data_IF_118822470732
#
_entry.id   IF_118822470732
#
_cell.length_a   1.000
_cell.length_b   1.000
_cell.length_c   1.000
_cell.angle_alpha   90.00
_cell.angle_beta   90.00
_cell.angle_gamma   90.00
#
_symmetry.space_group_name_H-M   'P 1'
#
loop_
_entity.id
_entity.type
_entity.pdbx_description
1 polymer ?
#
# COMPACT_ATOMS: atom_id res chain seq x y z
N UNK A 1 -1.23 1.96 -6.66
CA UNK A 1 -2.02 1.80 -8.23
C UNK A 1 -1.51 2.78 -8.88
N UNK A 2 -0.52 3.05 -10.08
CA UNK A 2 -0.30 4.33 -11.00
C UNK A 2 -1.37 4.12 -12.12
N UNK A 3 -1.38 5.64 -12.60
CA UNK A 3 -2.39 5.80 -14.01
C UNK A 3 -1.33 6.49 -14.82
N UNK A 4 -1.40 6.32 -16.16
CA UNK A 4 -0.82 7.33 -17.26
C UNK A 4 -1.30 8.17 -17.67
N UNK A 5 -0.76 9.27 -18.28
CA UNK A 5 -1.23 10.61 -18.25
C UNK A 5 -2.07 10.63 -19.35
N UNK A 6 -1.82 9.42 -20.66
CA UNK A 6 -2.87 9.19 -21.93
C UNK A 6 -3.81 8.64 -21.18
N UNK A 7 -4.19 7.62 -20.13
CA UNK A 7 -5.58 6.97 -19.78
C UNK A 7 -6.06 7.79 -19.34
N UNK A 8 -5.51 8.92 -18.52
CA UNK A 8 -6.20 10.34 -17.60
C UNK A 8 -6.85 11.05 -18.47
N UNK A 9 -5.87 11.12 -19.82
CA UNK A 9 -6.50 12.04 -20.69
C UNK A 9 -7.72 11.75 -21.78
N UNK A 10 -7.66 10.18 -22.05
CA UNK A 10 -9.07 9.25 -22.22
C UNK A 10 -9.78 9.44 -21.23
N UNK A 11 -9.75 9.19 -19.97
CA UNK A 11 -11.12 8.97 -19.10
C UNK A 11 -11.54 10.56 -19.20
N UNK A 12 -10.41 11.96 -19.85
CA UNK A 12 -11.97 13.07 -19.62
C UNK A 12 -12.25 13.06 -21.06
N UNK A 13 -12.33 12.21 -21.41
CA UNK A 13 -13.02 12.42 -23.15
C UNK A 13 -12.41 13.18 -24.07
N UNK A 14 -11.03 13.54 -23.53
CA UNK A 14 -9.94 14.02 -24.82
C UNK A 14 -8.59 14.10 -24.77
N UNK A 15 -8.69 12.38 -25.41
CA UNK A 15 -7.16 12.00 -25.90
C UNK A 15 -5.99 12.71 -26.45
N UNK A 16 -6.20 13.65 -26.96
CA UNK A 16 -5.72 14.89 -27.12
C UNK A 16 -4.80 15.62 -26.25
N UNK A 17 -5.76 15.78 -25.31
CA UNK A 17 -5.28 17.01 -23.91
C UNK A 17 -4.16 15.84 -22.97
N UNK A 18 -3.29 14.89 -23.42
CA UNK A 18 -2.34 14.36 -22.42
C UNK A 18 -1.06 15.70 -21.84
N UNK A 19 -1.12 16.47 -22.84
CA UNK A 19 0.12 17.75 -22.26
C UNK A 19 -0.56 18.42 -21.56
N UNK A 20 -1.32 18.94 -21.48
CA UNK A 20 -2.75 19.89 -20.91
C UNK A 20 -2.56 19.16 -19.43
N UNK A 21 -2.79 17.91 -19.51
CA UNK A 21 -3.17 17.15 -18.12
C UNK A 21 -1.83 17.25 -17.29
N UNK A 22 -0.89 16.73 -18.42
CA UNK A 22 0.28 16.73 -17.51
C UNK A 22 1.13 18.03 -16.90
N UNK A 23 0.74 19.56 -17.54
CA UNK A 23 0.95 20.88 -17.21
C UNK A 23 -0.12 20.90 -16.22
N UNK A 24 -1.52 20.41 -15.76
CA UNK A 24 -2.36 20.71 -14.57
C UNK A 24 -1.72 19.89 -13.78
N UNK A 25 -1.24 18.37 -13.69
CA UNK A 25 -0.49 17.81 -12.88
C UNK A 25 0.19 18.17 -12.06
N UNK A 26 1.42 18.80 -12.98
CA UNK A 26 2.97 19.42 -12.55
C UNK A 26 2.01 20.85 -11.99
N UNK A 27 1.41 21.22 -12.38
CA UNK A 27 0.80 22.82 -10.82
C UNK A 27 -0.01 22.71 -9.72
N UNK A 28 0.29 21.19 -9.25
CA UNK A 28 -1.19 21.14 -8.57
C UNK A 28 -0.42 21.85 -7.01
N UNK A 29 -1.02 22.38 -6.70
CA UNK A 29 -0.85 23.43 -5.17
C UNK A 29 -0.75 22.97 -3.73
N UNK A 30 -1.47 21.31 -3.89
CA UNK A 30 -1.63 20.48 -2.88
C UNK A 30 -1.48 19.01 -3.33
N UNK A 31 -0.34 18.79 -3.41
CA UNK A 31 0.68 17.78 -3.84
C UNK A 31 0.16 16.93 -2.48
N UNK A 32 0.11 15.44 -2.90
CA UNK A 32 0.07 14.13 -1.79
C UNK A 32 -1.54 14.11 -1.17
N UNK A 33 -2.13 15.15 -1.30
CA UNK A 33 -3.62 15.62 -0.99
C UNK A 33 -4.24 14.66 -2.48
N UNK A 34 -3.75 15.50 -3.41
CA UNK A 34 -4.36 14.99 -4.68
C UNK A 34 -3.13 14.52 -5.41
N UNK A 35 -3.14 13.10 -5.71
CA UNK A 35 -1.81 11.93 -5.60
C UNK A 35 -1.65 12.10 -6.53
N UNK A 36 -1.06 13.07 -7.22
CA UNK A 36 -0.42 13.62 -8.29
C UNK A 36 1.00 12.99 -8.58
N UNK A 37 1.86 12.48 -8.01
CA UNK A 37 2.87 11.74 -7.71
C UNK A 37 2.43 9.84 -8.69
N UNK A 38 1.01 9.77 -8.60
CA UNK A 38 0.62 8.51 -9.12
C UNK A 38 0.61 8.46 -10.31
N UNK A 39 0.62 9.74 -11.56
CA UNK A 39 0.15 9.97 -12.73
C UNK A 39 1.67 9.71 -13.79
N UNK A 40 1.94 8.44 -14.61
CA UNK A 40 3.16 8.61 -14.51
C UNK A 40 3.23 8.53 -16.09
N UNK A 41 4.54 8.41 -16.74
CA UNK A 41 4.27 8.11 -18.43
C UNK A 41 3.76 6.63 -19.11
N UNK A 42 2.94 7.05 -20.59
CA UNK A 42 2.90 5.85 -20.78
C UNK A 42 3.40 4.23 -20.42
N UNK A 43 4.47 4.00 -20.72
CA UNK A 43 5.09 3.31 -20.81
C UNK A 43 6.03 2.61 -19.66
N UNK A 44 5.40 3.51 -18.23
CA UNK A 44 5.43 2.87 -17.06
C UNK A 44 6.72 3.95 -16.21
N UNK A 45 7.33 4.87 -17.40
CA UNK A 45 8.22 6.15 -16.60
C UNK A 45 7.79 6.86 -15.76
N UNK A 46 8.89 6.77 -14.69
CA UNK A 46 8.39 7.90 -14.23
C UNK A 46 9.01 9.86 -14.43
N UNK A 47 7.98 10.13 -14.77
CA UNK A 47 8.24 11.93 -15.55
C UNK A 47 7.37 12.80 -14.57
N UNK A 48 7.56 13.89 -14.64
CA UNK A 48 6.91 15.38 -14.40
C UNK A 48 6.49 15.04 -12.73
N UNK A 49 6.95 16.03 -11.63
CA UNK A 49 6.39 16.06 -10.47
C UNK A 49 7.29 17.12 -10.12
N UNK A 50 6.19 18.42 -9.45
CA UNK A 50 6.68 19.84 -9.05
C UNK A 50 7.46 19.76 -8.14
N UNK A 51 7.55 18.68 -7.38
CA UNK A 51 8.83 18.47 -6.06
C UNK A 51 10.34 17.70 -6.22
N UNK A 52 9.99 17.51 -7.63
CA UNK A 52 11.25 16.12 -8.06
C UNK A 52 11.43 14.70 -7.66
N UNK A 53 11.87 14.07 -8.99
CA UNK A 53 11.66 12.57 -9.23
C UNK A 53 11.64 11.93 -7.89
N UNK A 54 12.88 12.09 -7.34
CA UNK A 54 13.41 11.37 -5.88
C UNK A 54 11.81 11.47 -5.19
N UNK A 55 11.81 12.50 -5.10
CA UNK A 55 10.03 12.65 -3.38
C UNK A 55 9.06 11.70 -4.57
N UNK A 56 8.86 11.90 -5.84
CA UNK A 56 7.78 11.22 -6.29
C UNK A 56 7.73 9.55 -6.48
N UNK A 57 9.28 8.98 -6.59
CA UNK A 57 9.95 7.72 -5.97
C UNK A 57 9.17 7.42 -5.08
N UNK A 58 10.10 8.29 -3.83
CA UNK A 58 9.75 7.75 -2.29
C UNK A 58 8.29 7.81 -2.17
N UNK A 59 7.44 8.48 -2.30
CA UNK A 59 6.34 8.55 -2.10
C UNK A 59 5.36 7.03 -2.80
N UNK A 60 5.62 6.72 -4.13
CA UNK A 60 5.13 4.96 -4.41
C UNK A 60 5.81 4.01 -3.42
N UNK A 61 7.13 3.98 -3.35
CA UNK A 61 7.78 3.08 -2.60
C UNK A 61 6.33 3.30 -1.61
N UNK A 62 6.84 4.39 -0.59
CA UNK A 62 5.72 4.61 0.39
C UNK A 62 4.54 3.69 0.68
N UNK A 63 3.93 4.01 0.05
CA UNK A 63 2.45 3.42 -0.65
C UNK A 63 2.76 1.88 -0.90
N UNK A 64 3.68 1.38 -1.57
CA UNK A 64 3.99 0.17 -2.26
C UNK A 64 4.24 -1.00 -0.54
N UNK A 65 4.95 0.06 0.05
CA UNK A 65 5.45 -0.83 1.53
C UNK A 65 4.39 -0.52 2.47
N UNK A 66 3.78 0.47 2.53
CA UNK A 66 2.27 0.61 3.64
C UNK A 66 1.36 -0.66 2.79
N UNK A 67 1.11 -1.28 1.69
CA UNK A 67 0.54 -2.67 1.32
C UNK A 67 1.36 -3.71 1.97
N UNK A 68 2.30 -3.42 2.91
CA UNK A 68 3.29 -4.73 3.46
C UNK A 68 3.02 -4.71 4.87
N UNK A 69 2.41 -3.96 5.05
CA UNK A 69 2.43 -3.87 6.83
C UNK A 69 0.74 -4.23 7.58
N UNK A 70 0.11 -4.99 6.56
CA UNK A 70 -1.03 -5.85 6.90
C UNK A 70 -0.73 -7.14 7.54
N UNK A 71 0.67 -8.02 7.08
CA UNK A 71 0.55 -9.14 7.15
C UNK A 71 2.02 -9.68 7.75
N UNK A 72 2.36 -8.70 8.97
CA UNK A 72 3.95 -9.43 9.28
C UNK A 72 3.82 -10.02 11.07
N UNK A 73 2.77 -9.27 11.37
CA UNK A 73 2.60 -9.55 12.92
C UNK A 73 1.27 -10.80 13.55
N UNK A 74 0.14 -10.23 12.40
CA UNK A 74 -0.73 -11.09 12.37
C UNK A 74 -0.13 -12.70 12.28
N UNK A 75 0.08 -13.23 11.00
CA UNK A 75 1.01 -14.41 11.24
C UNK A 75 1.70 -15.26 11.70
N UNK A 76 2.20 -14.46 12.63
CA UNK A 76 2.93 -15.45 13.91
C UNK A 76 1.97 -15.82 14.73
N UNK A 77 0.79 -14.72 14.94
CA UNK A 77 -0.19 -14.99 15.75
C UNK A 77 -0.72 -16.01 16.08
N UNK A 78 -1.55 -15.97 14.33
CA UNK A 78 -2.23 -17.21 13.96
C UNK A 78 -1.87 -18.36 13.79
N UNK A 79 -0.60 -18.43 13.42
CA UNK A 79 0.39 -19.88 13.46
C UNK A 79 0.14 -20.24 14.85
N UNK A 80 0.63 -19.55 15.51
CA UNK A 80 0.52 -19.78 17.28
C UNK A 80 -0.60 -20.26 17.65
N UNK A 81 -1.74 -19.81 17.39
CA UNK A 81 -3.04 -19.88 17.62
C UNK A 81 -3.49 -21.33 17.02
N UNK A 82 -3.55 -21.25 15.98
CA UNK A 82 -3.32 -22.59 14.94
C UNK A 82 -2.90 -24.03 15.13
N UNK A 83 -1.66 -23.83 16.01
CA UNK A 83 -0.68 -24.76 16.78
C UNK A 83 -1.20 -24.99 17.87
N UNK A 84 -1.47 -23.77 18.46
CA UNK A 84 -2.31 -24.54 19.95
C UNK A 84 -3.68 -25.01 20.23
N UNK A 85 -4.64 -24.65 18.75
CA UNK A 85 -6.12 -25.63 18.97
C UNK A 85 -5.50 -27.09 18.16
N UNK A 86 -4.21 -27.29 17.88
CA UNK A 86 -3.67 -28.26 16.77
C UNK A 86 -3.34 -29.32 18.06
N UNK A 87 -3.00 -28.61 19.12
CA UNK A 87 -1.75 -29.51 20.35
C UNK A 87 -2.45 -29.31 21.05
N UNK A 88 -3.57 -28.95 21.30
CA UNK A 88 -4.09 -28.28 22.37
C UNK A 88 -3.97 -29.64 24.11
N UNK A 89 -4.60 -30.46 23.62
CA UNK A 89 -4.03 -31.72 24.38
C UNK A 89 -2.65 -31.93 24.82
N UNK A 90 -2.25 -31.02 24.54
CA UNK A 90 -0.46 -31.38 24.82
C UNK A 90 -0.63 -30.23 26.29
N UNK A 91 -1.31 -29.06 25.92
CA UNK A 91 -1.05 -27.84 26.48
C UNK A 91 -2.30 -28.01 28.28
N UNK A 92 -3.16 -28.97 27.83
CA UNK A 92 -4.24 -28.87 28.94
C UNK A 92 -3.50 -30.41 30.05
N UNK A 93 -2.90 -31.19 29.67
CA UNK A 93 -2.46 -31.93 30.68
C UNK A 93 -1.32 -31.80 31.56
N UNK A 94 -0.81 -30.25 31.91
CA UNK A 94 -0.21 -30.50 32.88
C UNK A 94 -0.44 -28.78 34.20
N UNK A 95 -1.47 -28.53 33.55
CA UNK A 95 -2.39 -27.50 34.35
C UNK A 95 -2.35 -27.99 36.18
N UNK A 96 -1.73 -27.57 36.67
CA UNK A 96 -1.49 -28.45 38.02
C UNK A 96 -2.73 -27.65 39.26
N UNK A 97 -3.73 -27.11 38.71
CA UNK A 97 -5.17 -26.63 39.10
C UNK A 97 -6.58 -27.45 39.36
N UNK A 98 -6.00 -28.79 40.08
CA UNK A 98 -7.32 -29.89 40.22
C UNK A 98 -7.20 -30.61 41.54
N UNK A 99 -6.60 -29.97 42.86
CA UNK A 99 -6.80 -30.45 43.96
C UNK A 99 -6.50 -30.11 45.57
N UNK A 100 -6.33 -28.68 45.52
CA UNK A 100 -5.49 -28.24 46.96
C UNK A 100 -6.35 -27.20 47.50
N UNK A 101 -7.66 -27.01 47.60
CA UNK A 101 -8.43 -25.86 48.28
C UNK A 101 -9.64 -26.13 48.24
N UNK A 102 -10.11 -27.03 49.17
CA UNK A 102 -11.27 -27.22 50.21
C UNK A 102 -11.32 -27.54 51.21
#
# INVERSE_FOLDING_TARGET
ATISYKTLANQLGNPGAVRAVGGANNRNPIGIIVPCHRVIGANGTLTGYAGGLEIKKFLLEMEAGYRMKSGSAATVAQDAFQDYIHHRDRYTASLPWDEKTG
#
